data_IF_500085909765
#
_entry.id   IF_500085909765
#
_cell.length_a   1.000
_cell.length_b   1.000
_cell.length_c   1.000
_cell.angle_alpha   90.00
_cell.angle_beta   90.00
_cell.angle_gamma   90.00
#
_symmetry.space_group_name_H-M   'P 1'
#
loop_
_entity.id
_entity.type
_entity.pdbx_description
1 polymer ?
#
# COMPACT_ATOMS: atom_id res chain seq x y z
N UNK A 1 -32.41 8.14 -13.32
CA UNK A 1 -31.98 8.51 -12.24
C UNK A 1 -31.85 7.03 -11.51
N UNK A 2 -30.50 6.61 -11.99
CA UNK A 2 -30.25 4.94 -11.34
C UNK A 2 -29.46 5.45 -9.86
N UNK A 3 -29.55 5.13 -8.86
CA UNK A 3 -28.58 4.81 -7.49
C UNK A 3 -28.05 3.76 -7.88
N UNK A 4 -26.58 3.81 -8.09
CA UNK A 4 -25.92 2.51 -7.80
C UNK A 4 -24.99 2.68 -6.79
N UNK A 5 -26.26 1.75 -5.95
CA UNK A 5 -25.42 1.89 -4.55
C UNK A 5 -23.93 0.73 -5.07
N UNK A 6 -22.85 1.66 -4.43
CA UNK A 6 -21.52 0.98 -3.73
C UNK A 6 -21.50 0.30 -3.41
N UNK A 7 -21.80 -1.04 -3.40
CA UNK A 7 -21.70 -2.22 -2.67
C UNK A 7 -20.62 -2.12 -1.74
N UNK A 8 -20.41 -2.21 -0.77
CA UNK A 8 -19.36 -2.44 -0.09
C UNK A 8 -18.67 -3.88 -0.22
N UNK A 9 -17.56 -4.46 -0.80
CA UNK A 9 -17.16 -5.55 -0.42
C UNK A 9 -16.84 -6.28 0.75
N UNK A 10 -17.20 -7.50 0.52
CA UNK A 10 -16.55 -8.26 1.78
C UNK A 10 -15.35 -8.14 1.68
N UNK A 11 -14.55 -8.30 3.12
CA UNK A 11 -13.08 -8.34 3.56
C UNK A 11 -12.56 -9.34 2.85
N UNK A 12 -13.20 -10.47 2.31
CA UNK A 12 -13.02 -11.81 1.92
C UNK A 12 -12.82 -12.39 0.59
N UNK A 13 -12.84 -11.67 -0.48
CA UNK A 13 -13.06 -11.45 -1.67
C UNK A 13 -11.31 -11.49 -2.68
N UNK A 14 -11.31 -11.95 -2.95
CA UNK A 14 -9.99 -11.43 -3.94
C UNK A 14 -9.63 -9.94 -4.50
N UNK A 15 -8.83 -9.15 -4.73
CA UNK A 15 -8.92 -8.30 -5.54
C UNK A 15 -9.27 -8.37 -7.00
N UNK A 16 -9.93 -7.38 -7.19
CA UNK A 16 -10.62 -7.66 -9.18
C UNK A 16 -9.28 -7.59 -10.04
N UNK A 17 -9.18 -8.41 -10.79
CA UNK A 17 -8.07 -8.94 -11.99
C UNK A 17 -8.25 -7.78 -12.47
N UNK A 18 -6.68 -7.35 -12.87
CA UNK A 18 -6.44 -6.35 -14.27
C UNK A 18 -6.69 -6.68 -15.46
N UNK A 19 -7.47 -5.40 -15.95
CA UNK A 19 -8.05 -6.25 -17.49
C UNK A 19 -6.97 -5.41 -18.56
N UNK A 20 -6.46 -4.47 -17.94
CA UNK A 20 -5.14 -3.46 -18.92
C UNK A 20 -3.61 -3.85 -18.56
N UNK A 21 -2.84 -3.78 -19.43
CA UNK A 21 -1.80 -3.80 -19.58
C UNK A 21 -1.13 -5.15 -18.95
N UNK A 22 -1.77 -6.36 -19.23
CA UNK A 22 -1.70 -7.97 -18.75
C UNK A 22 -0.35 -8.05 -18.82
N UNK A 23 0.24 -7.82 -20.35
CA UNK A 23 1.47 -7.92 -20.87
C UNK A 23 2.99 -7.82 -19.96
N UNK A 24 2.75 -6.70 -19.51
CA UNK A 24 3.69 -6.17 -18.50
C UNK A 24 3.26 -6.32 -17.12
N UNK A 25 2.43 -7.01 -16.75
CA UNK A 25 1.64 -7.27 -15.38
C UNK A 25 2.75 -8.09 -14.78
N UNK A 26 2.94 -7.81 -13.39
CA UNK A 26 3.72 -8.51 -12.62
C UNK A 26 3.24 -9.64 -12.06
N UNK A 27 3.65 -11.13 -11.91
CA UNK A 27 3.34 -12.27 -11.23
C UNK A 27 2.56 -11.87 -9.57
N UNK A 28 1.84 -12.78 -9.26
CA UNK A 28 1.63 -12.34 -7.48
C UNK A 28 3.08 -12.47 -7.05
N UNK A 29 3.62 -13.15 -7.13
CA UNK A 29 5.31 -13.61 -6.43
C UNK A 29 6.09 -12.81 -6.34
N UNK A 30 5.91 -12.06 -7.97
CA UNK A 30 6.95 -10.71 -7.78
C UNK A 30 6.25 -9.39 -7.72
N UNK A 31 5.06 -8.93 -7.56
CA UNK A 31 4.74 -8.36 -6.75
C UNK A 31 4.74 -8.34 -5.32
N UNK A 32 4.92 -9.44 -4.83
CA UNK A 32 4.69 -8.95 -3.13
C UNK A 32 6.12 -9.31 -2.82
N UNK A 33 7.03 -9.42 -3.58
CA UNK A 33 8.25 -9.80 -3.47
C UNK A 33 8.70 -8.15 -3.92
N UNK A 34 8.37 -7.69 -5.03
CA UNK A 34 8.45 -5.95 -5.32
C UNK A 34 7.91 -4.55 -3.65
N UNK A 35 6.66 -5.24 -3.46
CA UNK A 35 6.08 -4.68 -2.57
C UNK A 35 6.81 -4.60 -1.12
N UNK A 36 7.88 -5.91 -0.88
CA UNK A 36 7.92 -5.89 0.65
C UNK A 36 9.54 -5.28 0.03
N UNK A 37 10.01 -5.33 -0.53
CA UNK A 37 11.50 -4.70 -1.29
C UNK A 37 11.41 -3.19 -1.64
N UNK A 38 10.66 -2.41 -1.35
CA UNK A 38 10.22 -1.34 -1.81
C UNK A 38 10.33 -0.19 -0.62
N UNK A 39 10.46 0.93 -0.43
CA UNK A 39 10.40 1.50 0.99
C UNK A 39 9.42 2.50 1.33
N UNK A 40 9.38 3.15 -0.02
CA UNK A 40 8.10 4.27 0.26
C UNK A 40 6.98 3.96 -0.65
N UNK A 41 6.03 4.55 0.25
CA UNK A 41 4.39 4.10 -0.65
C UNK A 41 4.34 5.50 -1.36
N UNK A 42 3.01 5.86 -2.15
CA UNK A 42 2.78 7.73 -2.54
C UNK A 42 1.49 6.92 -2.12
N UNK A 43 0.52 8.13 -0.72
CA UNK A 43 -1.00 7.80 -0.42
C UNK A 43 -1.24 8.73 -1.18
N UNK A 44 -2.65 8.66 -2.45
CA UNK A 44 -3.45 9.42 -2.54
C UNK A 44 -4.84 9.34 -1.43
N UNK A 45 -5.45 10.18 -0.75
CA UNK A 45 -6.70 10.21 -0.15
C UNK A 45 -7.74 11.73 -0.75
N UNK A 46 -8.84 11.65 -0.49
CA UNK A 46 -9.59 12.47 -1.16
C UNK A 46 -10.10 13.84 0.37
N UNK A 47 -9.35 15.06 -0.44
CA UNK A 47 -9.58 16.02 0.71
C UNK A 47 -10.89 17.31 0.47
N UNK A 48 -11.08 18.11 1.14
CA UNK A 48 -11.77 19.06 0.41
C UNK A 48 -11.61 20.00 -0.69
N UNK A 49 -10.41 20.15 -0.52
CA UNK A 49 -9.90 20.73 -1.93
C UNK A 49 -9.08 19.70 -3.01
N UNK A 50 -9.34 18.75 -2.82
CA UNK A 50 -9.10 17.72 -3.99
C UNK A 50 -8.12 16.78 -3.92
N UNK A 51 -7.24 16.01 -4.64
CA UNK A 51 -7.12 15.10 -4.13
C UNK A 51 -5.44 14.95 -3.57
N UNK A 52 -5.21 14.65 -2.05
CA UNK A 52 -3.85 14.60 -1.51
C UNK A 52 -3.18 13.48 -1.20
N UNK A 53 -1.78 14.41 -1.61
CA UNK A 53 -0.53 12.97 -1.99
C UNK A 53 0.36 13.08 -1.29
N UNK A 54 0.55 12.15 -0.46
CA UNK A 54 1.82 12.34 1.02
C UNK A 54 2.51 10.86 0.58
N UNK A 55 3.85 10.60 0.67
CA UNK A 55 5.15 9.76 0.99
C UNK A 55 4.62 9.53 1.90
N UNK A 56 4.93 7.45 2.37
CA UNK A 56 4.61 7.05 3.52
C UNK A 56 5.52 6.07 3.40
N UNK A 57 5.88 5.42 4.69
CA UNK A 57 6.89 4.02 5.00
C UNK A 57 5.86 2.85 4.92
N UNK A 58 5.72 1.96 4.76
CA UNK A 58 4.73 1.04 4.30
C UNK A 58 5.42 -0.39 4.74
N UNK A 59 4.45 -1.50 5.31
CA UNK A 59 4.85 -2.60 5.59
C UNK A 59 3.77 -3.65 4.56
N UNK A 60 3.97 -5.38 3.44
CA UNK A 60 3.31 -5.76 2.71
C UNK A 60 3.46 -7.20 3.53
N UNK A 61 2.46 -7.57 4.15
CA UNK A 61 2.04 -8.83 4.52
C UNK A 61 1.71 -9.87 4.10
N UNK A 62 1.86 -9.43 2.62
CA UNK A 62 1.69 -10.62 1.48
C UNK A 62 -0.11 -10.63 0.93
N UNK A 63 -0.87 -9.64 1.59
CA UNK A 63 -2.51 -9.53 1.44
C UNK A 63 -2.91 -8.30 1.62
N UNK A 64 -2.27 -7.66 2.86
CA UNK A 64 -2.78 -5.93 3.36
C UNK A 64 -1.44 -5.48 3.28
N UNK A 65 -1.93 -4.11 2.93
CA UNK A 65 -0.65 -3.10 2.85
C UNK A 65 -0.94 -2.31 4.54
N UNK A 66 0.08 -2.27 4.99
CA UNK A 66 0.34 -1.01 6.26
C UNK A 66 0.70 -0.34 6.41
N UNK A 67 0.59 0.89 6.86
CA UNK A 67 0.58 1.89 7.36
C UNK A 67 0.71 2.95 8.46
N UNK A 68 1.88 3.48 8.60
CA UNK A 68 1.35 4.27 10.29
C UNK A 68 1.37 5.91 9.67
N UNK A 69 0.29 6.52 10.07
CA UNK A 69 0.27 7.79 9.82
C UNK A 69 0.22 8.52 11.63
N UNK A 70 0.50 9.65 11.40
CA UNK A 70 0.31 11.09 12.00
C UNK A 70 -1.02 11.26 12.38
N UNK A 71 -2.05 11.07 13.91
CA UNK A 71 -3.15 11.09 14.16
C UNK A 71 -3.48 12.84 13.91
N UNK A 72 -2.95 13.51 13.89
CA UNK A 72 -3.20 14.65 13.85
C UNK A 72 -3.04 15.82 11.91
N UNK A 73 -2.65 14.44 11.36
CA UNK A 73 -2.37 15.32 10.05
C UNK A 73 -3.29 15.15 9.17
N UNK A 74 -3.39 16.22 7.82
CA UNK A 74 -4.43 16.52 7.01
C UNK A 74 -5.05 14.71 6.42
N UNK A 75 -4.06 13.76 6.03
CA UNK A 75 -4.53 12.75 5.48
C UNK A 75 -5.06 11.60 6.60
N UNK A 76 -4.54 12.08 7.84
CA UNK A 76 -5.90 10.77 8.78
C UNK A 76 -7.31 11.82 8.76
N UNK A 77 -7.10 12.80 9.02
CA UNK A 77 -8.63 13.52 8.79
C UNK A 77 -9.30 13.31 7.26
N UNK A 78 -8.43 13.38 6.23
CA UNK A 78 -9.04 12.69 5.07
C UNK A 78 -10.09 11.55 5.08
N UNK A 79 -8.89 10.72 5.67
CA UNK A 79 -9.34 9.02 5.63
C UNK A 79 -10.79 8.74 6.88
N UNK A 80 -10.48 9.10 7.64
CA UNK A 80 -11.94 9.60 8.83
C UNK A 80 -13.20 9.70 8.02
N UNK A 81 -13.23 10.92 7.02
CA UNK A 81 -14.41 11.45 6.78
C UNK A 81 -14.73 10.43 5.72
N UNK A 82 -13.41 9.81 4.46
CA UNK A 82 -13.29 9.21 3.46
C UNK A 82 -12.50 7.90 3.30
N UNK A 83 -12.72 6.74 3.78
CA UNK A 83 -11.76 6.06 3.96
C UNK A 83 -11.08 5.60 2.46
N UNK A 84 -11.46 5.38 1.85
CA UNK A 84 -11.20 5.77 0.16
C UNK A 84 -9.72 6.14 -0.10
N UNK A 85 -8.86 4.87 -0.75
CA UNK A 85 -7.40 5.40 -0.95
C UNK A 85 -6.66 4.51 -2.05
N UNK A 86 -5.69 5.21 -2.67
CA UNK A 86 -5.08 5.10 -3.96
C UNK A 86 -3.45 4.99 -2.71
N UNK A 87 -2.69 3.79 -3.33
CA UNK A 87 -1.53 3.91 -2.75
C UNK A 87 -0.33 3.29 -3.93
N UNK A 88 0.35 4.10 -4.25
CA UNK A 88 1.17 3.29 -5.70
C UNK A 88 2.71 3.33 -4.97
N UNK A 89 3.32 2.50 -4.89
CA UNK A 89 4.77 1.72 -5.07
C UNK A 89 5.48 1.81 -6.22
N UNK A 90 6.56 2.66 -7.11
CA UNK A 90 7.26 2.69 -7.70
C UNK A 90 8.40 2.50 -7.69
N UNK A 91 9.35 2.27 -9.14
CA UNK A 91 10.46 2.15 -9.12
C UNK A 91 11.07 2.25 -10.63
N UNK A 92 12.35 2.86 -10.75
CA UNK A 92 13.03 2.97 -11.60
C UNK A 92 13.15 4.36 -12.60
N UNK A 93 14.12 4.80 -12.91
CA UNK A 93 14.18 6.48 -13.69
C UNK A 93 14.08 6.57 -15.09
N UNK A 94 14.40 5.03 -15.82
CA UNK A 94 14.38 5.46 -17.54
C UNK A 94 12.91 4.87 -18.10
N UNK A 95 12.17 5.20 -18.66
CA UNK A 95 11.16 4.71 -18.98
C UNK A 95 11.32 3.27 -19.09
N UNK A 96 12.05 2.16 -20.09
CA UNK A 96 12.33 0.94 -20.28
C UNK A 96 12.84 0.50 -18.44
N UNK A 97 12.69 1.07 -17.54
CA UNK A 97 13.05 0.02 -15.87
C UNK A 97 11.72 0.78 -15.46
N UNK A 98 10.67 1.33 -15.83
CA UNK A 98 9.70 1.87 -15.08
C UNK A 98 8.60 1.16 -14.58
N UNK A 99 8.27 0.56 -13.04
CA UNK A 99 7.66 -0.58 -12.87
C UNK A 99 7.12 -0.08 -11.51
N UNK A 100 5.70 -0.88 -11.23
CA UNK A 100 4.84 -0.17 -9.99
C UNK A 100 3.85 -1.16 -9.75
N UNK A 101 3.32 -0.60 -8.86
CA UNK A 101 1.88 -1.27 -8.21
C UNK A 101 0.99 -0.61 -7.72
N UNK A 102 -0.05 -0.39 -7.83
CA UNK A 102 -1.20 0.49 -7.26
C UNK A 102 -2.23 -0.77 -7.07
N UNK A 103 -2.46 -0.06 -5.50
CA UNK A 103 -3.55 -0.69 -4.50
C UNK A 103 -4.58 0.13 -4.24
N UNK A 104 -5.84 -0.24 -4.38
CA UNK A 104 -7.20 0.67 -4.49
C UNK A 104 -7.71 -0.07 -3.25
N UNK A 105 -8.44 0.72 -2.56
CA UNK A 105 -9.45 0.22 -1.87
C UNK A 105 -9.58 1.18 -0.27
N UNK A 106 -10.62 0.81 0.64
CA UNK A 106 -10.62 0.96 1.96
C UNK A 106 -9.68 1.09 3.17
N UNK A 107 -9.32 2.24 3.77
CA UNK A 107 -8.63 1.58 4.94
C UNK A 107 -9.31 1.73 5.95
N UNK A 108 -8.92 0.75 6.93
CA UNK A 108 -9.42 0.38 8.55
C UNK A 108 -8.45 0.75 9.53
N UNK A 109 -9.04 0.96 10.02
CA UNK A 109 -7.92 1.77 11.69
C UNK A 109 -7.79 0.35 12.65
N UNK A 110 -6.83 -0.05 12.99
CA UNK A 110 -6.36 -1.42 13.54
C UNK A 110 -5.76 -0.87 14.72
N UNK A 111 -5.94 -1.39 16.05
CA UNK A 111 -5.14 -0.92 17.44
C UNK A 111 -5.76 0.40 18.02
N UNK A 112 -4.74 0.80 18.79
CA UNK A 112 -4.87 2.15 19.87
C UNK A 112 -4.70 3.52 18.52
N UNK A 113 -5.48 4.43 19.00
CA UNK A 113 -5.30 5.86 18.12
C UNK A 113 -4.92 6.57 19.66
N UNK A 114 -3.65 7.71 19.37
CA UNK A 114 -2.69 6.77 18.85
C UNK A 114 -2.05 5.98 19.40
N UNK A 115 -1.25 5.12 18.52
CA UNK A 115 -0.73 4.04 19.31
C UNK A 115 0.36 3.82 20.63
N UNK A 116 0.24 3.24 21.44
CA UNK A 116 1.13 3.63 22.33
C UNK A 116 2.07 2.15 23.12
N UNK A 117 1.42 1.00 22.04
CA UNK A 117 2.54 0.21 22.59
C UNK A 117 1.70 -1.17 23.02
N UNK A 118 0.17 -0.93 23.57
CA UNK A 118 -0.91 -1.89 24.09
C UNK A 118 -0.82 -2.99 23.28
N UNK A 119 -0.67 -4.61 24.07
CA UNK A 119 -0.59 -5.96 23.13
C UNK A 119 -1.83 -5.82 22.04
N UNK A 120 -1.62 -6.12 20.97
CA UNK A 120 -2.45 -6.15 20.19
C UNK A 120 -2.21 -7.24 18.64
N UNK A 121 -2.74 -8.51 18.98
CA UNK A 121 -2.06 -9.65 18.28
C UNK A 121 -2.38 -9.46 16.94
N UNK A 122 -3.11 -8.33 16.42
CA UNK A 122 -3.52 -7.93 14.73
C UNK A 122 -2.20 -7.04 14.41
N UNK A 123 -1.40 -6.55 15.15
CA UNK A 123 -0.68 -5.36 14.73
C UNK A 123 1.37 -6.63 15.26
N UNK A 124 0.66 -7.57 15.42
CA UNK A 124 2.13 -8.22 16.08
C UNK A 124 3.05 -8.33 14.42
N UNK A 125 2.37 -8.79 13.54
CA UNK A 125 3.08 -9.06 11.93
C UNK A 125 3.86 -7.29 11.53
N UNK A 126 2.73 -6.85 11.36
CA UNK A 126 3.09 -5.63 10.90
C UNK A 126 4.06 -4.68 11.67
N UNK A 127 4.18 -4.59 12.75
CA UNK A 127 4.92 -4.44 13.57
C UNK A 127 6.38 -4.92 13.72
N UNK A 128 6.50 -6.30 13.50
CA UNK A 128 7.47 -7.04 13.29
C UNK A 128 8.34 -6.60 11.91
N UNK A 129 7.48 -6.53 10.78
CA UNK A 129 7.89 -6.43 9.40
C UNK A 129 8.37 -4.67 9.25
N UNK A 130 7.57 -4.24 9.95
CA UNK A 130 7.81 -2.40 10.06
C UNK A 130 9.95 -1.87 10.83
N UNK A 131 9.34 -3.19 11.85
CA UNK A 131 10.81 -2.86 12.69
C UNK A 131 11.67 -3.30 12.25
N UNK A 132 11.75 -4.24 11.52
CA UNK A 132 12.98 -5.11 10.75
C UNK A 132 13.32 -3.99 9.13
N UNK A 133 12.27 -3.51 8.40
CA UNK A 133 12.78 -2.81 7.43
C UNK A 133 13.15 -1.47 7.60
N UNK A 134 13.18 -0.79 8.66
CA UNK A 134 13.05 0.59 8.65
C UNK A 134 13.94 0.91 10.02
N UNK A 135 14.01 0.06 11.36
CA UNK A 135 14.41 0.02 12.47
C UNK A 135 15.93 -0.82 12.75
N UNK A 136 16.39 -2.03 11.90
CA UNK A 136 17.05 -2.96 12.02
C UNK A 136 16.82 -4.07 12.87
N UNK A 137 15.64 -3.90 13.28
CA UNK A 137 15.42 -5.08 14.40
C UNK A 137 13.81 -5.26 14.81
N UNK A 138 13.83 -6.17 15.83
CA UNK A 138 11.99 -7.01 15.47
C UNK A 138 11.29 -6.24 16.31
N UNK A 139 11.47 -5.35 16.86
CA UNK A 139 10.80 -4.44 18.04
C UNK A 139 10.77 -2.95 17.59
N UNK A 140 9.20 -2.65 17.57
CA UNK A 140 9.01 -0.99 16.91
C UNK A 140 9.17 -0.21 18.22
N UNK A 141 9.37 0.71 17.97
CA UNK A 141 9.16 2.31 18.85
C UNK A 141 8.15 2.82 18.66
N UNK A 142 7.24 3.47 19.37
CA UNK A 142 5.76 3.78 19.52
C UNK A 142 6.32 4.78 19.92
N UNK A 143 5.75 6.12 19.76
CA UNK A 143 6.21 7.56 19.86
C UNK A 143 4.70 8.08 20.17
N UNK A 144 3.59 7.63 20.28
CA UNK A 144 2.49 8.07 20.35
C UNK A 144 1.76 9.21 19.64
N UNK A 145 2.23 9.07 18.75
CA UNK A 145 1.39 10.43 17.67
C UNK A 145 1.25 9.36 16.19
N UNK A 146 1.25 7.99 15.85
CA UNK A 146 0.97 7.29 14.80
C UNK A 146 -0.21 6.50 15.49
N UNK A 147 -1.04 6.26 14.50
CA UNK A 147 -2.11 4.86 14.18
C UNK A 147 -1.80 4.02 13.07
N UNK A 148 -1.53 2.63 13.03
CA UNK A 148 -2.05 1.98 12.03
C UNK A 148 -3.54 1.82 11.26
N UNK A 149 -3.06 2.04 9.70
CA UNK A 149 -4.30 2.12 8.85
C UNK A 149 -4.05 0.74 8.30
N UNK A 150 -4.81 -0.57 8.05
CA UNK A 150 -4.69 -1.73 6.67
C UNK A 150 -5.39 -1.40 5.95
N UNK A 151 -5.21 -1.25 4.75
CA UNK A 151 -5.39 -1.74 3.59
C UNK A 151 -5.51 -3.12 2.65
N UNK A 152 -6.87 -3.31 2.31
CA UNK A 152 -6.99 -4.65 2.41
C UNK A 152 -7.02 -4.23 0.55
N UNK A 153 -6.38 -4.77 -0.44
CA UNK A 153 -6.79 -4.06 -1.60
C UNK A 153 -8.12 -4.36 -2.29
N UNK A 154 -8.90 -3.75 -2.94
CA UNK A 154 -10.19 -4.34 -3.74
C UNK A 154 -9.94 -4.52 -5.34
N UNK A 155 -8.48 -3.63 -5.39
CA UNK A 155 -8.08 -3.94 -6.69
C UNK A 155 -6.34 -3.48 -6.86
N UNK A 156 -6.02 -5.03 -7.52
CA UNK A 156 -4.34 -4.19 -7.76
C UNK A 156 -4.09 -4.20 -9.14
N UNK A 157 -3.20 -3.18 -9.59
CA UNK A 157 -2.60 -2.92 -10.77
C UNK A 157 -1.15 -2.82 -10.78
N UNK A 158 -0.54 -3.79 -11.42
CA UNK A 158 0.99 -3.80 -11.94
C UNK A 158 1.48 -3.57 -12.86
N UNK A 159 2.64 -3.12 -13.34
CA UNK A 159 3.73 -3.39 -14.60
C UNK A 159 4.91 -3.32 -14.08
N UNK A 160 5.34 -3.65 -15.20
CA UNK A 160 6.96 -3.83 -15.23
C UNK A 160 7.57 -3.90 -16.91
N UNK A 161 7.89 -2.39 -17.17
CA UNK A 161 8.54 -2.15 -18.62
C UNK A 161 9.53 -2.39 -19.22
N UNK A 162 10.46 -3.49 -17.95
CA UNK A 162 11.58 -4.20 -18.41
C UNK A 162 10.93 -5.30 -19.33
N UNK A 163 9.62 -6.12 -18.96
CA UNK A 163 9.48 -6.94 -20.16
C UNK A 163 8.70 -6.65 -21.44
N UNK A 164 8.87 -5.59 -21.81
CA UNK A 164 9.11 -4.41 -23.36
C UNK A 164 10.13 -4.58 -23.92
N UNK A 165 11.61 -4.68 -23.12
CA UNK A 165 12.77 -3.70 -23.06
C UNK A 165 13.92 -5.19 -22.64
N UNK A 166 13.51 -6.69 -22.90
CA UNK A 166 14.26 -7.36 -22.74
C UNK A 166 16.07 -7.33 -23.04
N UNK A 167 16.45 -7.35 -21.89
CA UNK A 167 18.29 -7.05 -22.32
C UNK A 167 18.65 -7.92 -23.01
N UNK A 168 19.16 -7.25 -24.11
CA UNK A 168 19.97 -8.07 -25.04
C UNK A 168 20.94 -9.21 -24.45
N UNK A 169 20.78 -10.00 -24.86
CA UNK A 169 21.97 -11.38 -24.56
C UNK A 169 23.14 -11.03 -24.94
N UNK A 170 24.46 -10.44 -24.59
CA UNK A 170 25.22 -10.03 -25.31
C UNK A 170 25.83 -11.65 -25.56
N UNK A 171 26.30 -12.12 -26.49
CA UNK A 171 26.36 -13.35 -26.71
C UNK A 171 27.83 -13.50 -26.77
N UNK A 172 28.88 -13.72 -25.62
CA UNK A 172 30.27 -13.56 -25.85
C UNK A 172 30.70 -14.89 -26.67
#
# INVERSE_FOLDING_TARGET
>A
MTDESAATREPDQPPRQQRRGRKIAMGPAERDAFLAGQRTARVATASELGPHLTPLWYVWDGTALWLTSIVSSQRWADLARDPRVAVLVDAGEDYAELRGVELRGRVEIVGEVPRTGLPDPQLDEPERLFAGKYAGGDVMHHDGRHAWLRLVPEKITSWDFRMLFPAQKTTS
#
